data_IF_832413878385
#
_entry.id   IF_832413878385
#
_cell.length_a   1.000
_cell.length_b   1.000
_cell.length_c   1.000
_cell.angle_alpha   90.00
_cell.angle_beta   90.00
_cell.angle_gamma   90.00
#
_symmetry.space_group_name_H-M   'P 1'
#
loop_
_entity.id
_entity.type
_entity.pdbx_description
1 polymer ?
#
# COMPACT_ATOMS: atom_id res chain seq x y z
N UNK A 1 5.84 31.88 -38.14
CA UNK A 1 4.97 31.35 -36.48
C UNK A 1 5.06 30.06 -36.16
N UNK A 2 4.45 29.50 -37.21
CA UNK A 2 4.04 27.74 -36.90
C UNK A 2 5.38 27.09 -36.62
N UNK A 3 6.56 27.29 -37.49
CA UNK A 3 7.91 26.50 -36.46
C UNK A 3 8.07 27.10 -35.31
N UNK A 4 8.19 28.35 -35.04
CA UNK A 4 8.30 28.78 -33.77
C UNK A 4 7.70 27.91 -32.20
N UNK A 5 6.28 27.93 -32.86
CA UNK A 5 5.52 27.43 -31.75
C UNK A 5 5.62 25.72 -31.90
N UNK A 6 6.00 24.80 -32.85
CA UNK A 6 6.71 23.35 -33.18
C UNK A 6 7.45 23.31 -32.34
N UNK A 7 8.43 23.88 -32.32
CA UNK A 7 9.35 24.02 -31.47
C UNK A 7 9.89 24.23 -30.21
N UNK A 8 8.38 25.23 -29.75
CA UNK A 8 8.06 25.74 -28.32
C UNK A 8 7.48 24.55 -27.66
N UNK A 9 6.79 23.52 -28.31
CA UNK A 9 5.97 22.72 -27.65
C UNK A 9 7.13 21.02 -27.72
N UNK A 10 7.42 21.15 -28.43
CA UNK A 10 8.65 20.14 -28.27
C UNK A 10 9.42 20.32 -27.53
N UNK A 11 10.07 21.37 -27.05
CA UNK A 11 11.36 21.54 -25.66
C UNK A 11 9.84 21.20 -24.59
N UNK A 12 9.36 21.72 -24.57
CA UNK A 12 8.15 21.66 -23.51
C UNK A 12 7.79 20.40 -23.41
N UNK A 13 7.39 19.15 -23.96
CA UNK A 13 7.32 17.75 -24.13
C UNK A 13 8.68 17.26 -23.83
N UNK A 14 10.28 17.53 -24.09
CA UNK A 14 11.14 16.87 -23.65
C UNK A 14 11.79 17.56 -22.18
N UNK A 15 11.83 18.46 -21.90
CA UNK A 15 11.65 19.48 -20.50
C UNK A 15 10.48 18.23 -19.52
N UNK A 16 9.30 18.15 -19.77
CA UNK A 16 8.01 17.49 -19.10
C UNK A 16 8.74 15.64 -19.38
N UNK A 17 9.16 15.74 -20.35
CA UNK A 17 9.74 14.23 -20.25
C UNK A 17 10.79 13.39 -19.37
N UNK A 18 11.77 14.95 -19.25
CA UNK A 18 13.13 14.86 -18.06
C UNK A 18 12.58 14.80 -17.06
N UNK A 19 11.29 15.41 -16.79
CA UNK A 19 11.05 15.72 -15.42
C UNK A 19 10.51 14.64 -14.76
N UNK A 20 9.39 14.06 -15.64
CA UNK A 20 8.70 13.07 -15.07
C UNK A 20 9.60 11.60 -15.16
N UNK A 21 10.56 10.91 -15.89
CA UNK A 21 11.45 10.42 -15.46
C UNK A 21 12.26 10.42 -15.08
N UNK A 22 13.09 11.25 -14.55
CA UNK A 22 13.66 11.63 -12.82
C UNK A 22 13.02 11.67 -11.86
N UNK A 23 11.76 12.16 -11.59
CA UNK A 23 10.64 11.52 -10.94
C UNK A 23 10.22 10.36 -10.36
N UNK A 24 9.96 9.96 -11.85
CA UNK A 24 9.74 8.04 -11.88
C UNK A 24 10.92 7.49 -11.35
N UNK A 25 12.45 7.79 -11.63
CA UNK A 25 13.81 7.16 -11.15
C UNK A 25 13.50 7.34 -9.54
N UNK A 26 13.56 8.24 -9.12
CA UNK A 26 13.69 8.22 -7.30
C UNK A 26 12.37 8.19 -6.74
N UNK A 27 11.40 7.63 -7.26
CA UNK A 27 9.96 7.08 -6.74
C UNK A 27 10.04 5.54 -7.13
N UNK A 28 11.01 5.43 -8.01
CA UNK A 28 10.88 3.70 -8.07
C UNK A 28 12.03 3.13 -7.45
N UNK A 29 13.27 3.80 -7.33
CA UNK A 29 14.03 3.73 -6.24
C UNK A 29 13.91 2.99 -4.57
N UNK A 30 12.99 4.27 -4.25
CA UNK A 30 12.27 4.15 -2.51
C UNK A 30 11.59 3.20 -2.64
N UNK A 31 10.57 2.85 -3.77
CA UNK A 31 9.07 1.37 -4.09
C UNK A 31 10.44 0.67 -3.97
N UNK A 32 11.32 0.18 -4.23
CA UNK A 32 11.77 -1.20 -4.39
C UNK A 32 12.68 -1.65 -3.26
N UNK A 33 12.68 -0.60 -2.28
CA UNK A 33 13.15 -1.05 -0.96
C UNK A 33 12.02 -1.72 0.11
N UNK A 34 10.61 -1.42 -0.53
CA UNK A 34 9.39 -1.59 0.24
C UNK A 34 8.88 -2.85 0.51
N UNK A 35 8.91 -3.61 -0.49
CA UNK A 35 9.13 -5.27 -0.09
C UNK A 35 9.78 -5.81 1.12
N UNK A 36 11.24 -5.20 1.35
CA UNK A 36 11.68 -5.77 1.86
C UNK A 36 11.97 -5.16 3.30
N UNK A 37 11.66 -3.97 3.29
CA UNK A 37 11.06 -3.37 5.10
C UNK A 37 9.75 -4.00 5.53
N UNK A 38 9.09 -4.16 4.83
CA UNK A 38 7.81 -4.72 4.78
C UNK A 38 7.44 -6.62 5.18
N UNK A 39 8.66 -6.82 4.45
CA UNK A 39 9.37 -8.50 5.01
C UNK A 39 9.16 -8.86 6.59
N UNK A 40 10.48 -8.22 6.72
CA UNK A 40 10.84 -7.57 8.43
C UNK A 40 9.79 -7.63 9.28
N UNK A 41 8.77 -6.39 9.10
CA UNK A 41 7.90 -5.93 9.55
C UNK A 41 6.67 -6.55 9.58
N UNK A 42 6.51 -7.66 8.64
CA UNK A 42 5.41 -8.44 8.57
C UNK A 42 5.40 -9.68 9.39
N UNK A 43 7.12 -10.22 9.99
CA UNK A 43 7.61 -11.16 10.92
C UNK A 43 6.95 -10.65 12.45
N UNK A 44 7.22 -9.25 12.26
CA UNK A 44 7.14 -8.90 14.01
C UNK A 44 5.16 -9.05 14.29
N UNK A 45 4.58 -8.15 13.20
CA UNK A 45 2.82 -8.49 13.20
C UNK A 45 2.26 -10.15 13.35
N UNK A 46 2.77 -10.87 12.47
CA UNK A 46 2.77 -12.59 12.59
C UNK A 46 3.19 -13.07 14.41
N UNK A 47 4.32 -12.57 14.98
CA UNK A 47 4.34 -12.72 16.25
C UNK A 47 3.56 -12.00 17.11
N UNK A 48 3.06 -10.62 16.86
CA UNK A 48 1.98 -10.42 17.38
C UNK A 48 0.65 -10.65 17.84
N UNK A 49 0.59 -10.84 16.76
CA UNK A 49 -0.94 -11.98 16.23
C UNK A 49 -0.82 -13.18 16.96
N UNK A 50 0.23 -13.93 17.01
CA UNK A 50 0.83 -15.18 17.50
C UNK A 50 0.82 -15.13 18.92
N UNK A 51 1.15 -14.30 19.63
CA UNK A 51 1.19 -13.66 20.65
C UNK A 51 -0.59 -13.32 21.45
N UNK A 52 -1.07 -12.61 20.65
CA UNK A 52 -2.37 -12.42 21.03
C UNK A 52 -3.44 -13.92 20.77
N UNK A 53 -3.08 -14.55 20.01
CA UNK A 53 -3.97 -15.84 20.05
C UNK A 53 -3.75 -16.55 21.21
N UNK A 54 -2.34 -16.76 21.21
CA UNK A 54 -1.81 -17.19 22.67
C UNK A 54 -2.59 -16.65 23.68
N UNK A 55 -2.53 -15.55 24.48
CA UNK A 55 -3.09 -15.16 25.19
C UNK A 55 -4.73 -15.26 25.22
N UNK A 56 -5.39 -15.06 24.17
CA UNK A 56 -6.66 -15.57 23.77
C UNK A 56 -6.87 -17.21 24.25
N UNK A 57 -6.44 -18.63 23.88
CA UNK A 57 -6.25 -19.34 24.40
C UNK A 57 -5.90 -19.91 26.24
N UNK A 58 -4.81 -19.20 25.97
CA UNK A 58 -4.60 -19.11 27.80
C UNK A 58 -5.72 -18.35 28.49
N UNK A 59 -6.73 -17.67 28.04
CA UNK A 59 -7.77 -16.59 29.01
C UNK A 59 -8.69 -18.32 28.49
N UNK A 60 -9.02 -18.77 27.79
CA UNK A 60 -9.78 -19.74 27.30
C UNK A 60 -9.33 -21.05 28.53
N UNK A 61 -8.05 -21.32 28.86
CA UNK A 61 -8.10 -22.64 29.71
C UNK A 61 -8.18 -21.98 31.31
N UNK A 62 -7.99 -20.61 31.47
CA UNK A 62 -8.71 -19.80 32.63
C UNK A 62 -9.98 -19.91 32.94
N UNK A 63 -10.87 -19.72 31.84
CA UNK A 63 -12.91 -19.62 31.75
C UNK A 63 -12.83 -21.27 32.45
N UNK A 64 -12.04 -22.19 31.55
CA UNK A 64 -13.03 -23.63 31.95
C UNK A 64 -12.15 -24.13 33.04
N UNK A 65 -11.09 -23.54 34.33
CA UNK A 65 -10.84 -23.58 35.35
C UNK A 65 -11.56 -23.19 36.48
N UNK A 66 -11.79 -21.92 35.62
CA UNK A 66 -13.44 -20.98 36.40
C UNK A 66 -14.62 -21.60 36.61
N UNK A 67 -15.06 -22.25 35.59
CA UNK A 67 -16.19 -22.93 35.25
C UNK A 67 -15.95 -24.31 36.30
N UNK A 68 -14.72 -24.62 36.42
CA UNK A 68 -14.76 -25.95 37.88
C UNK A 68 -14.52 -25.44 38.94
N UNK A 69 -14.51 -24.25 39.24
CA UNK A 69 -14.44 -23.69 40.08
C UNK A 69 -15.72 -23.08 40.58
N UNK A 70 -16.46 -22.55 39.75
CA UNK A 70 -17.75 -21.93 40.07
C UNK A 70 -18.89 -22.67 40.48
N UNK A 71 -18.90 -24.25 40.08
CA UNK A 71 -19.54 -25.50 40.34
C UNK A 71 -19.57 -25.60 42.24
N UNK A 72 -19.15 -24.86 42.55
CA UNK A 72 -18.99 -24.44 44.47
C UNK A 72 -20.30 -23.46 44.13
N UNK A 73 -21.35 -24.25 44.39
CA UNK A 73 -22.71 -23.19 44.82
C UNK A 73 -22.75 -21.44 44.79
N UNK A 74 -22.34 -21.20 43.90
CA UNK A 74 -22.33 -20.08 43.31
C UNK A 74 -24.24 -19.86 42.41
N UNK A 75 -24.86 -19.01 43.18
CA UNK A 75 -26.33 -18.65 42.56
C UNK A 75 -25.94 -18.01 40.80
N UNK A 76 -27.07 -18.39 40.01
CA UNK A 76 -27.11 -18.27 38.39
C UNK A 76 -27.07 -17.07 38.22
N UNK A 77 -27.19 -16.08 38.77
CA UNK A 77 -27.40 -14.56 38.53
C UNK A 77 -25.51 -13.95 37.97
N UNK A 78 -24.68 -14.95 39.63
CA UNK A 78 -23.79 -14.48 39.60
C UNK A 78 -22.65 -15.26 38.74
N UNK A 79 -22.93 -16.23 38.38
CA UNK A 79 -22.38 -17.24 36.90
C UNK A 79 -22.82 -16.74 35.68
N UNK A 80 -23.90 -15.97 35.57
CA UNK A 80 -24.31 -15.29 34.49
C UNK A 80 -23.65 -14.52 33.77
N UNK A 81 -23.40 -13.11 35.09
CA UNK A 81 -22.73 -12.44 35.05
C UNK A 81 -21.12 -12.34 34.83
N UNK A 82 -20.76 -13.17 35.21
CA UNK A 82 -18.99 -14.14 34.95
C UNK A 82 -19.17 -14.40 33.42
N UNK A 83 -20.19 -15.21 33.19
CA UNK A 83 -19.68 -15.34 31.95
C UNK A 83 -20.21 -14.64 30.75
N UNK A 84 -20.96 -13.21 31.21
CA UNK A 84 -20.99 -12.29 30.30
C UNK A 84 -19.66 -11.63 30.22
N UNK A 85 -18.75 -11.56 31.11
CA UNK A 85 -17.88 -10.38 31.53
C UNK A 85 -16.67 -11.38 30.38
N UNK A 86 -16.55 -12.20 30.73
CA UNK A 86 -15.82 -13.48 29.77
C UNK A 86 -15.53 -13.85 29.01
N UNK A 87 -17.10 -13.98 28.35
CA UNK A 87 -17.52 -13.73 26.87
C UNK A 87 -17.32 -12.19 25.94
N UNK A 88 -16.96 -10.66 26.63
CA UNK A 88 -16.99 -10.10 26.58
C UNK A 88 -15.52 -9.77 26.53
N UNK A 89 -14.55 -9.57 27.35
CA UNK A 89 -13.19 -10.26 27.22
C UNK A 89 -12.55 -10.49 25.79
N UNK A 90 -13.10 -11.88 25.81
CA UNK A 90 -12.63 -12.86 24.48
C UNK A 90 -13.20 -12.15 22.89
N UNK A 91 -14.39 -11.57 22.99
CA UNK A 91 -14.69 -11.17 22.16
C UNK A 91 -13.87 -9.86 21.33
N UNK A 92 -13.28 -8.86 22.78
CA UNK A 92 -12.40 -7.76 22.79
C UNK A 92 -10.96 -8.42 22.09
N UNK A 93 -10.93 -9.51 23.04
CA UNK A 93 -9.27 -9.90 22.04
C UNK A 93 -9.38 -10.09 20.74
N UNK A 94 -10.58 -10.99 19.99
CA UNK A 94 -10.77 -11.07 19.23
C UNK A 94 -10.48 -10.22 17.96
N UNK A 95 -11.21 -9.07 18.57
CA UNK A 95 -11.40 -7.58 17.96
C UNK A 95 -10.09 -7.59 17.35
N UNK A 96 -9.21 -7.23 18.16
CA UNK A 96 -7.75 -6.99 18.35
C UNK A 96 -7.08 -7.75 17.07
N UNK A 97 -7.32 -9.04 17.14
CA UNK A 97 -6.35 -9.90 16.32
C UNK A 97 -7.04 -9.54 14.76
N UNK A 98 -8.15 -9.40 15.04
CA UNK A 98 -8.98 -9.44 13.11
C UNK A 98 -8.51 -8.15 12.91
N UNK A 99 -8.04 -6.71 13.53
CA UNK A 99 -7.30 -5.35 13.62
C UNK A 99 -6.20 -5.91 13.44
N UNK A 100 -4.88 -6.02 13.30
CA UNK A 100 -4.08 -6.58 13.52
C UNK A 100 -4.30 -7.62 11.79
N UNK A 101 -4.82 -8.33 11.81
CA UNK A 101 -4.71 -9.35 10.65
C UNK A 101 -5.68 -8.27 9.54
N UNK A 102 -6.39 -7.37 9.42
CA UNK A 102 -6.80 -6.60 8.28
C UNK A 102 -6.25 -5.48 8.11
N UNK A 103 -5.18 -5.03 8.91
CA UNK A 103 -3.90 -4.02 8.39
C UNK A 103 -2.82 -4.77 7.80
N UNK A 104 -2.48 -5.90 8.51
CA UNK A 104 -1.40 -6.42 7.86
C UNK A 104 -1.89 -6.71 5.88
N UNK A 105 -2.99 -7.39 5.81
CA UNK A 105 -3.58 -7.86 4.22
C UNK A 105 -3.85 -6.37 3.54
N UNK A 106 -4.28 -4.75 4.53
CA UNK A 106 -4.25 -3.88 3.16
C UNK A 106 -2.63 -3.38 3.37
N UNK A 107 -1.79 -3.65 4.13
CA UNK A 107 -0.11 -3.33 3.71
C UNK A 107 0.27 -4.18 2.75
N UNK A 108 0.08 -5.11 2.70
CA UNK A 108 0.09 -6.39 1.32
C UNK A 108 -0.06 -5.82 0.39
N UNK A 109 -2.00 -5.23 0.11
CA UNK A 109 -2.47 -5.50 -0.99
C UNK A 109 -1.74 -3.35 -1.54
N UNK A 110 -0.99 -2.74 -0.70
CA UNK A 110 -0.89 -1.45 -1.19
C UNK A 110 0.75 -1.67 -1.87
N UNK A 111 1.07 -2.64 -0.91
CA UNK A 111 2.54 -3.23 -1.90
C UNK A 111 2.70 -3.66 -3.15
N UNK A 112 1.34 -4.63 -3.08
CA UNK A 112 1.40 -5.33 -4.78
C UNK A 112 0.94 -4.09 -5.78
N UNK A 113 0.12 -3.40 -5.32
CA UNK A 113 -0.66 -2.34 -6.20
C UNK A 113 0.55 -1.52 -6.59
N UNK A 114 1.32 -0.90 -5.98
CA UNK A 114 2.37 -0.36 -5.98
C UNK A 114 3.32 -0.86 -7.15
N UNK A 115 3.88 -2.16 -7.01
CA UNK A 115 4.80 -2.49 -7.74
C UNK A 115 4.04 -3.07 -8.99
N UNK A 116 2.29 -3.13 -9.58
CA UNK A 116 1.93 -2.86 -10.34
C UNK A 116 1.93 -1.62 -11.40
N UNK A 117 1.61 -0.48 -10.40
CA UNK A 117 1.51 0.83 -10.71
C UNK A 117 2.74 1.22 -11.51
N UNK A 118 4.22 0.81 -11.01
CA UNK A 118 5.58 1.39 -11.31
C UNK A 118 5.29 0.77 -12.76
N UNK A 119 5.13 -0.49 -12.86
CA UNK A 119 5.29 -1.39 -14.67
C UNK A 119 4.49 -0.22 -15.33
N UNK A 120 3.32 0.08 -14.53
CA UNK A 120 2.49 0.63 -16.06
C UNK A 120 2.98 1.93 -15.94
N UNK A 121 3.43 2.54 -15.36
CA UNK A 121 4.02 3.97 -15.48
C UNK A 121 5.52 3.59 -16.41
N UNK A 122 6.02 2.88 -15.79
CA UNK A 122 7.46 2.55 -16.99
C UNK A 122 6.56 2.32 -18.46
N UNK A 123 5.45 1.33 -18.61
CA UNK A 123 4.89 1.56 -20.23
C UNK A 123 4.45 2.80 -20.33
N UNK A 124 4.11 3.44 -19.78
CA UNK A 124 3.56 5.03 -20.14
C UNK A 124 4.14 5.70 -20.86
N UNK A 125 5.61 5.72 -19.56
CA UNK A 125 7.03 6.98 -20.22
C UNK A 125 7.32 6.23 -21.56
N UNK A 126 7.49 5.33 -22.25
CA UNK A 126 8.00 4.01 -23.41
C UNK A 126 6.87 4.41 -24.13
N UNK A 127 5.55 4.52 -23.92
CA UNK A 127 4.37 4.84 -25.16
C UNK A 127 4.73 6.07 -25.26
N UNK A 128 4.59 7.08 -24.34
CA UNK A 128 5.35 8.65 -24.75
C UNK A 128 6.14 8.81 -25.53
N UNK A 129 7.28 8.13 -25.28
CA UNK A 129 8.54 8.04 -26.55
C UNK A 129 8.16 7.71 -27.92
N UNK A 130 7.52 6.38 -27.84
CA UNK A 130 7.13 6.04 -28.73
C UNK A 130 6.33 7.11 -30.13
N UNK A 131 5.50 7.26 -29.32
CA UNK A 131 4.46 8.31 -30.11
C UNK A 131 5.00 9.36 -30.07
N UNK A 132 6.39 10.40 -29.29
CA UNK A 132 6.79 11.59 -29.66
C UNK A 132 8.20 11.20 -31.16
N UNK A 133 8.64 10.30 -31.01
CA UNK A 133 9.56 9.63 -32.17
C UNK A 133 8.72 9.30 -33.74
N UNK A 134 7.35 8.61 -33.51
CA UNK A 134 6.27 8.86 -34.27
C UNK A 134 5.98 10.04 -35.31
N UNK A 135 5.40 10.75 -34.32
CA UNK A 135 5.59 12.85 -34.76
C UNK A 135 6.43 12.70 -35.45
N UNK A 136 7.65 12.68 -35.87
CA UNK A 136 9.10 12.99 -36.65
C UNK A 136 9.33 12.43 -37.93
N UNK A 137 8.35 11.28 -38.27
CA UNK A 137 8.37 10.12 -39.68
C UNK A 137 7.31 11.03 -40.20
N UNK A 138 8.32 11.79 -42.04
CA UNK A 138 7.42 12.54 -42.51
C UNK A 138 6.75 11.61 -43.75
N UNK A 139 5.00 12.14 -43.58
CA UNK A 139 4.41 11.38 -44.50
C UNK A 139 2.98 11.06 -43.64
N UNK A 140 2.51 11.04 -42.05
CA UNK A 140 1.60 10.82 -41.53
C UNK A 140 0.90 11.67 -41.80
N UNK A 141 -0.61 11.88 -41.46
CA UNK A 141 -1.33 12.97 -41.82
C UNK A 141 -1.82 12.98 -40.13
N UNK A 142 -0.94 12.13 -39.13
CA UNK A 142 -1.86 12.26 -37.87
C UNK A 142 -0.60 12.71 -36.82
N UNK A 143 0.68 13.50 -37.69
CA UNK A 143 1.41 14.20 -37.23
C UNK A 143 1.52 14.95 -35.57
N UNK A 144 0.26 16.11 -35.63
CA UNK A 144 -0.44 16.69 -34.35
C UNK A 144 -1.33 15.77 -33.14
N UNK A 145 -1.65 14.45 -33.51
CA UNK A 145 -2.25 13.54 -32.83
C UNK A 145 -1.28 12.72 -32.16
N UNK A 146 0.06 12.33 -32.96
CA UNK A 146 0.94 12.06 -32.19
C UNK A 146 1.80 12.79 -30.92
N UNK A 147 2.09 14.21 -31.35
CA UNK A 147 2.00 15.17 -30.33
C UNK A 147 1.54 14.95 -29.12
N UNK A 148 0.30 15.68 -29.37
CA UNK A 148 -0.77 15.36 -28.21
C UNK A 148 -1.01 14.29 -27.76
N UNK A 149 -1.13 13.01 -28.37
CA UNK A 149 -0.85 11.84 -27.47
C UNK A 149 0.34 11.44 -26.70
N UNK A 150 1.87 11.98 -26.90
CA UNK A 150 2.61 11.98 -26.10
C UNK A 150 3.27 12.49 -25.10
N UNK A 151 2.16 14.10 -25.04
CA UNK A 151 2.37 14.93 -23.93
C UNK A 151 1.25 14.38 -22.99
N UNK A 152 0.31 13.80 -23.34
CA UNK A 152 -0.91 13.22 -22.47
C UNK A 152 -0.31 12.31 -21.61
N UNK A 153 0.17 11.05 -22.40
CA UNK A 153 1.02 10.00 -21.59
C UNK A 153 1.91 10.10 -20.71
N UNK A 154 2.51 11.70 -20.76
CA UNK A 154 3.46 12.15 -20.41
C UNK A 154 3.27 12.77 -18.67
N UNK A 155 2.02 13.64 -18.60
CA UNK A 155 1.34 14.09 -17.57
C UNK A 155 0.63 12.91 -16.56
N UNK A 156 0.31 11.74 -17.30
CA UNK A 156 -0.50 10.43 -16.82
C UNK A 156 0.52 10.10 -16.27
N UNK A 157 1.58 9.90 -16.54
CA UNK A 157 2.71 8.96 -16.09
C UNK A 157 3.25 9.87 -14.83
N UNK A 158 3.35 11.40 -14.93
CA UNK A 158 3.60 12.18 -13.71
C UNK A 158 2.96 11.98 -12.98
N UNK A 159 1.30 12.34 -13.00
CA UNK A 159 0.59 11.69 -12.53
C UNK A 159 0.28 10.80 -11.37
N UNK A 160 0.84 9.73 -12.20
CA UNK A 160 0.88 7.96 -11.46
C UNK A 160 1.49 8.60 -10.76
N UNK A 161 2.79 8.77 -10.69
CA UNK A 161 4.30 8.59 -9.80
C UNK A 161 4.26 9.36 -8.92
N UNK A 162 3.42 10.25 -8.43
CA UNK A 162 3.42 11.35 -7.52
C UNK A 162 2.48 10.88 -6.65
N UNK A 163 1.40 10.21 -6.91
CA UNK A 163 0.14 9.11 -6.46
C UNK A 163 0.68 7.76 -6.01
N UNK A 164 1.66 7.27 -6.50
CA UNK A 164 2.40 5.95 -6.07
C UNK A 164 3.24 6.59 -4.89
N UNK A 165 3.88 7.74 -5.03
CA UNK A 165 5.09 8.12 -4.30
C UNK A 165 3.94 8.36 -2.65
N UNK A 166 2.60 9.09 -2.59
CA UNK A 166 2.22 9.22 -1.78
C UNK A 166 1.55 8.02 -0.97
N UNK A 167 1.18 6.83 -1.89
CA UNK A 167 0.73 6.09 -1.36
C UNK A 167 1.81 4.94 -0.65
N UNK A 168 3.39 5.14 -1.43
CA UNK A 168 4.37 4.70 -0.36
C UNK A 168 4.85 5.79 1.00
N UNK A 169 4.55 6.64 1.07
CA UNK A 169 4.61 7.59 2.44
C UNK A 169 3.56 6.88 2.88
N UNK A 170 2.19 6.62 2.94
CA UNK A 170 1.71 6.19 3.77
C UNK A 170 1.82 4.96 4.36
N UNK A 171 2.16 4.17 3.69
CA UNK A 171 2.40 2.46 3.70
C UNK A 171 3.81 2.62 5.12
N UNK A 172 4.98 3.56 4.22
CA UNK A 172 5.78 3.54 4.98
C UNK A 172 5.99 4.39 6.52
N UNK A 173 4.56 4.89 6.66
CA UNK A 173 4.72 4.93 8.33
C UNK A 173 3.77 4.32 8.82
N UNK A 174 3.03 3.26 8.36
CA UNK A 174 2.72 2.42 8.88
C UNK A 174 3.76 1.72 9.36
N UNK A 175 4.54 1.37 8.68
CA UNK A 175 5.64 -0.26 8.44
C UNK A 175 6.99 0.37 9.66
N UNK A 176 6.67 1.96 9.51
CA UNK A 176 7.72 2.53 11.15
C UNK A 176 6.72 2.51 12.61
N UNK A 177 5.48 2.69 12.44
CA UNK A 177 4.95 2.43 13.98
C UNK A 177 4.77 1.20 13.94
N UNK A 178 5.14 0.16 13.04
CA UNK A 178 4.72 -1.05 13.56
C UNK A 178 6.69 -1.78 14.18
N UNK A 179 7.19 -0.74 13.64
CA UNK A 179 9.23 -1.48 14.11
C UNK A 179 9.35 -0.28 15.04
N UNK A 180 8.82 0.74 15.50
CA UNK A 180 8.94 1.80 16.91
C UNK A 180 8.02 1.33 17.74
N UNK A 181 6.95 0.38 17.38
CA UNK A 181 6.53 -0.09 18.63
C UNK A 181 7.08 -1.25 19.23
N UNK A 182 8.56 -1.27 19.52
CA UNK A 182 9.46 -2.18 20.15
C UNK A 182 8.65 -2.97 21.21
N UNK A 183 8.36 -4.40 21.82
CA UNK A 183 8.17 -4.82 22.95
C UNK A 183 8.56 -4.26 23.90
#
# INVERSE_FOLDING_TARGET
MLESYTLIVNLLYVSLLLETSLLFYFVSRKLNNLPYLWKDARSLYSLRIFSEVLDLLSSTDLLDDGMIGANFNIKSEALQKFLEKEVKGVGSKIKIINTYISSMEKIDAYISGISSTIKEIFYLILASIISFALYFIPGFSLDGLFLGFSLGLNIISMYYTIYSYLVYRDAMKKIMEIRSNKL
#
